data_IF_932373991980
#
_entry.id   IF_932373991980
#
_cell.length_a   1.000
_cell.length_b   1.000
_cell.length_c   1.000
_cell.angle_alpha   90.00
_cell.angle_beta   90.00
_cell.angle_gamma   90.00
#
_symmetry.space_group_name_H-M   'P 1'
#
loop_
_entity.id
_entity.type
_entity.pdbx_description
1 polymer ?
#
# COMPACT_ATOMS: atom_id res chain seq x y z
N UNK A 1 -63.72 -27.27 12.61
CA UNK A 1 -63.22 -26.20 12.60
C UNK A 1 -62.36 -26.17 13.81
N UNK A 2 -60.65 -25.41 13.51
CA UNK A 2 -59.92 -25.54 13.99
C UNK A 2 -58.97 -26.51 13.46
N UNK A 3 -57.37 -26.37 12.57
CA UNK A 3 -56.34 -25.90 12.22
C UNK A 3 -55.76 -25.55 11.68
N UNK A 4 -55.76 -24.11 11.46
CA UNK A 4 -54.95 -23.31 10.71
C UNK A 4 -54.16 -22.35 11.47
N UNK A 5 -54.34 -21.95 12.31
CA UNK A 5 -54.06 -21.60 13.16
C UNK A 5 -52.16 -21.18 13.47
N UNK A 6 -51.71 -22.60 13.42
CA UNK A 6 -50.09 -23.02 14.08
C UNK A 6 -49.01 -22.74 12.90
N UNK A 7 -49.62 -22.80 11.12
CA UNK A 7 -47.96 -22.80 10.15
C UNK A 7 -47.75 -21.29 10.38
N UNK A 8 -48.84 -20.09 9.98
CA UNK A 8 -48.98 -19.23 9.70
C UNK A 8 -47.55 -18.34 11.22
N UNK A 9 -47.61 -18.61 11.99
CA UNK A 9 -46.88 -18.08 13.33
C UNK A 9 -45.14 -18.39 13.05
N UNK A 10 -45.40 -19.86 12.70
CA UNK A 10 -43.68 -20.19 12.12
C UNK A 10 -43.12 -19.70 11.37
N UNK A 11 -43.96 -19.21 10.26
CA UNK A 11 -43.38 -18.81 8.96
C UNK A 11 -43.15 -17.22 8.79
N UNK A 12 -43.65 -16.49 10.16
CA UNK A 12 -43.47 -15.18 10.45
C UNK A 12 -41.92 -15.35 11.59
N UNK A 13 -41.87 -16.77 12.25
CA UNK A 13 -40.74 -16.32 12.85
C UNK A 13 -39.49 -16.24 12.08
N UNK A 14 -39.44 -17.39 11.37
CA UNK A 14 -38.30 -18.21 10.64
C UNK A 14 -37.98 -16.65 9.70
N UNK A 15 -38.74 -15.83 9.34
CA UNK A 15 -38.74 -14.96 8.43
C UNK A 15 -38.16 -13.75 9.05
N UNK A 16 -38.05 -13.25 10.50
CA UNK A 16 -37.75 -12.25 10.99
C UNK A 16 -36.35 -12.97 11.70
N UNK A 17 -35.96 -14.27 11.80
CA UNK A 17 -34.66 -14.48 12.13
C UNK A 17 -33.60 -14.71 10.61
N UNK A 18 -34.00 -14.72 9.71
CA UNK A 18 -33.72 -14.39 8.13
C UNK A 18 -32.61 -13.18 7.99
N UNK A 19 -33.72 -12.42 8.42
CA UNK A 19 -33.67 -10.66 8.57
C UNK A 19 -32.59 -10.57 9.64
N UNK A 20 -32.47 -11.18 10.29
CA UNK A 20 -31.47 -10.68 11.42
C UNK A 20 -29.94 -11.15 11.34
N UNK A 21 -30.18 -12.54 10.63
CA UNK A 21 -29.05 -13.00 9.89
C UNK A 21 -28.01 -12.56 8.88
N UNK A 22 -29.02 -12.10 8.51
CA UNK A 22 -28.14 -11.15 6.99
C UNK A 22 -27.96 -9.21 7.20
N UNK A 23 -28.72 -9.27 8.37
CA UNK A 23 -27.71 -7.91 8.88
C UNK A 23 -26.28 -8.32 9.60
N UNK A 24 -25.52 -8.92 9.65
CA UNK A 24 -24.62 -9.22 10.15
C UNK A 24 -22.75 -9.41 9.48
N UNK A 25 -23.71 -9.45 7.96
CA UNK A 25 -22.62 -9.72 7.19
C UNK A 25 -21.65 -8.78 6.02
N UNK A 26 -21.98 -7.43 6.80
CA UNK A 26 -21.33 -6.03 6.52
C UNK A 26 -20.28 -5.66 7.06
N UNK A 27 -19.62 -6.41 7.74
CA UNK A 27 -18.59 -5.16 8.55
C UNK A 27 -17.63 -6.20 9.00
N UNK A 28 -17.57 -7.31 8.24
CA UNK A 28 -15.73 -7.68 8.81
C UNK A 28 -15.63 -8.18 7.08
N UNK A 29 -14.40 -7.89 6.93
CA UNK A 29 -13.20 -7.40 6.76
C UNK A 29 -11.85 -6.39 5.57
N UNK A 30 -12.04 -5.24 6.06
CA UNK A 30 -11.24 -4.60 5.35
C UNK A 30 -10.38 -3.82 6.42
N UNK A 31 -9.50 -4.80 7.23
CA UNK A 31 -8.49 -4.29 7.97
C UNK A 31 -7.92 -5.69 8.36
N UNK A 32 -6.95 -6.44 8.09
CA UNK A 32 -6.19 -7.11 8.34
C UNK A 32 -4.91 -7.62 7.32
N UNK A 33 -5.94 -7.48 5.74
CA UNK A 33 -4.85 -8.54 4.57
C UNK A 33 -3.52 -7.54 4.68
N UNK A 34 -2.76 -6.72 5.29
CA UNK A 34 -1.90 -6.02 4.43
C UNK A 34 -0.44 -6.01 5.64
N UNK A 35 -0.32 -6.95 6.59
CA UNK A 35 0.72 -7.22 7.29
C UNK A 35 1.94 -7.83 6.85
N UNK A 36 1.75 -9.14 5.69
CA UNK A 36 3.07 -10.08 5.49
C UNK A 36 3.12 -9.41 3.59
N UNK A 37 2.35 -8.48 3.12
CA UNK A 37 2.40 -8.22 1.71
C UNK A 37 4.55 -8.22 1.38
N UNK A 38 5.39 -8.61 0.35
CA UNK A 38 6.59 -8.07 -0.19
C UNK A 38 6.89 -6.93 -0.34
N UNK A 39 5.70 -5.99 0.05
CA UNK A 39 6.19 -4.74 -0.65
C UNK A 39 4.85 -3.77 0.49
N UNK A 40 5.80 -2.32 0.70
CA UNK A 40 4.33 -1.09 0.72
C UNK A 40 4.06 -0.69 0.34
N UNK A 41 2.44 0.20 0.33
CA UNK A 41 1.84 0.80 -0.48
C UNK A 41 1.69 2.35 0.04
N UNK A 42 2.17 2.39 0.84
CA UNK A 42 2.29 3.93 1.70
C UNK A 42 4.24 4.16 2.22
N UNK A 43 4.92 5.01 2.27
CA UNK A 43 5.81 4.95 3.10
C UNK A 43 5.78 5.17 4.58
N UNK A 44 4.40 5.35 4.93
CA UNK A 44 4.48 5.69 6.92
C UNK A 44 4.36 3.71 6.77
N UNK A 45 4.43 2.73 5.86
CA UNK A 45 4.43 1.48 6.63
C UNK A 45 5.70 1.27 6.71
N UNK A 46 6.83 2.43 6.21
CA UNK A 46 7.95 1.86 6.54
C UNK A 46 8.56 2.24 7.85
N UNK A 47 9.30 1.81 8.77
CA UNK A 47 9.65 2.25 10.21
C UNK A 47 10.39 3.57 9.60
N UNK A 48 10.42 4.61 10.77
CA UNK A 48 10.72 5.46 10.37
C UNK A 48 12.13 6.04 11.24
N UNK A 49 12.70 4.81 11.80
CA UNK A 49 13.87 4.75 12.37
C UNK A 49 14.96 4.12 11.64
N UNK A 50 14.64 3.31 10.48
CA UNK A 50 15.42 2.86 9.38
C UNK A 50 16.28 3.77 8.83
N UNK A 51 17.57 3.62 8.69
CA UNK A 51 18.56 4.90 7.78
C UNK A 51 18.70 4.45 6.32
N UNK A 52 17.97 4.84 5.18
CA UNK A 52 18.56 4.28 3.71
C UNK A 52 19.68 4.48 3.84
N UNK A 53 20.54 4.18 2.98
CA UNK A 53 21.76 4.18 1.89
C UNK A 53 21.19 5.21 1.10
N UNK A 54 21.92 6.41 0.60
CA UNK A 54 21.70 7.42 -0.14
C UNK A 54 22.55 7.13 -1.65
N UNK A 55 22.01 6.12 -2.71
CA UNK A 55 22.89 6.19 -3.80
C UNK A 55 23.20 7.79 -4.14
N UNK A 56 22.28 8.48 -4.17
CA UNK A 56 22.53 9.90 -4.94
C UNK A 56 21.99 10.96 -4.48
N UNK A 57 22.43 12.03 -4.14
CA UNK A 57 21.86 13.50 -3.32
C UNK A 57 21.09 14.25 -4.60
N UNK A 58 20.65 13.58 -5.40
CA UNK A 58 19.36 14.03 -6.38
C UNK A 58 18.24 12.99 -7.06
N UNK A 59 17.15 13.57 -7.99
CA UNK A 59 16.28 12.50 -8.38
C UNK A 59 16.73 11.70 -9.47
N UNK A 60 16.43 10.52 -9.67
CA UNK A 60 16.47 9.89 -11.03
C UNK A 60 15.05 10.48 -12.14
N UNK A 61 15.73 10.74 -12.82
CA UNK A 61 14.48 11.42 -13.96
C UNK A 61 13.55 9.56 -14.80
N UNK A 62 12.78 9.16 -14.64
CA UNK A 62 12.26 8.43 -15.49
C UNK A 62 10.42 8.97 -16.05
N UNK A 63 10.67 8.14 -17.20
CA UNK A 63 9.32 7.94 -17.91
C UNK A 63 8.33 6.98 -17.30
N UNK A 64 7.42 7.95 -16.33
CA UNK A 64 6.56 6.90 -16.37
C UNK A 64 5.48 6.75 -17.05
N UNK A 65 4.52 5.99 -17.31
CA UNK A 65 3.63 5.49 -18.08
C UNK A 65 1.85 4.83 -17.40
N UNK A 66 0.94 5.91 -17.96
CA UNK A 66 -0.31 5.51 -16.91
C UNK A 66 -0.51 4.13 -16.66
N UNK A 67 -1.18 3.68 -15.65
CA UNK A 67 -1.94 2.57 -15.33
C UNK A 67 -0.77 1.74 -14.96
N UNK A 68 0.87 1.66 -15.20
CA UNK A 68 1.37 1.09 -14.90
C UNK A 68 2.10 1.24 -13.62
N UNK A 69 2.54 -0.26 -12.92
CA UNK A 69 2.79 -0.64 -11.40
C UNK A 69 4.44 -0.50 -11.74
N UNK A 70 4.56 0.34 -10.60
CA UNK A 70 6.46 0.13 -10.53
C UNK A 70 6.58 -0.19 -8.88
N UNK A 71 7.98 -0.45 -8.64
CA UNK A 71 8.51 -1.25 -7.28
C UNK A 71 9.57 -0.24 -7.16
N UNK A 72 9.50 0.87 -6.49
CA UNK A 72 10.78 1.76 -6.21
C UNK A 72 11.25 1.45 -4.74
N UNK A 73 12.89 1.60 -4.82
CA UNK A 73 13.46 1.05 -4.07
C UNK A 73 13.62 1.99 -2.48
N UNK A 74 13.47 1.15 -1.65
CA UNK A 74 13.37 2.11 -0.21
C UNK A 74 15.06 2.19 0.47
N UNK A 75 15.23 1.23 0.16
CA UNK A 75 16.65 1.15 0.82
C UNK A 75 17.64 1.36 0.64
N UNK A 76 17.91 2.04 -0.82
CA UNK A 76 19.20 2.31 -1.47
C UNK A 76 20.03 1.71 -1.87
N UNK A 77 19.69 -0.06 -1.53
CA UNK A 77 20.89 -1.12 -2.24
C UNK A 77 20.96 -1.37 -3.71
N UNK A 78 19.61 -0.91 -4.31
CA UNK A 78 19.50 -1.84 -5.67
C UNK A 78 20.60 -1.17 -6.54
N UNK A 79 20.94 -2.16 -7.87
CA UNK A 79 21.53 -1.81 -8.56
C UNK A 79 21.53 -1.00 -9.67
N UNK A 80 19.76 -1.71 -10.20
CA UNK A 80 18.69 -0.75 -11.03
C UNK A 80 17.99 0.60 -10.52
N UNK A 81 18.46 1.34 -9.67
CA UNK A 81 17.93 2.50 -8.95
C UNK A 81 17.29 3.52 -10.41
N UNK A 82 16.13 3.83 -10.05
CA UNK A 82 15.18 3.98 -8.79
C UNK A 82 14.32 2.76 -8.33
N UNK A 83 14.16 1.40 -9.34
CA UNK A 83 13.99 0.67 -9.03
C UNK A 83 13.83 -0.34 -7.96
N UNK A 84 13.01 -1.18 -7.68
CA UNK A 84 13.92 -2.23 -6.74
C UNK A 84 14.35 -3.40 -7.55
N UNK A 85 15.58 -4.18 -6.87
CA UNK A 85 15.85 -5.21 -7.55
C UNK A 85 16.05 -7.02 -6.97
N UNK A 86 15.53 -6.55 -5.59
CA UNK A 86 15.34 -7.34 -4.57
C UNK A 86 16.43 -7.08 -3.61
N UNK A 87 17.65 -6.46 -3.70
CA UNK A 87 18.67 -6.12 -2.98
C UNK A 87 18.40 -5.56 -1.08
N UNK A 88 17.08 -5.53 -0.84
CA UNK A 88 16.71 -4.89 0.49
C UNK A 88 16.55 -5.86 1.22
N UNK A 89 16.56 -7.36 0.69
CA UNK A 89 16.88 -8.91 1.69
C UNK A 89 17.85 -8.22 2.66
N UNK A 90 18.96 -8.07 2.40
CA UNK A 90 20.44 -7.53 2.63
C UNK A 90 20.02 -6.68 3.71
N UNK A 91 18.81 -5.72 3.95
CA UNK A 91 18.89 -4.78 4.57
C UNK A 91 17.15 -5.20 5.82
N UNK A 92 17.34 -5.56 7.03
CA UNK A 92 16.20 -5.52 7.63
C UNK A 92 15.17 -4.44 7.86
N UNK A 93 13.72 -4.92 7.62
CA UNK A 93 12.82 -4.39 7.84
C UNK A 93 12.60 -3.05 6.95
N UNK A 94 13.59 -3.57 5.11
CA UNK A 94 12.97 -2.63 3.87
C UNK A 94 12.36 -3.28 3.01
N UNK A 95 11.08 -3.06 2.70
CA UNK A 95 10.39 -3.33 1.81
C UNK A 95 10.45 -3.17 0.85
N UNK A 96 10.06 -2.65 -1.13
CA UNK A 96 9.93 -1.82 -2.02
C UNK A 96 8.18 -1.53 -1.56
N UNK A 97 8.57 0.05 -2.02
CA UNK A 97 7.53 0.78 -2.12
C UNK A 97 6.46 0.72 -4.02
N UNK A 98 5.40 -0.13 -3.71
CA UNK A 98 4.62 -0.24 -4.55
C UNK A 98 3.70 0.87 -4.84
N UNK A 99 3.74 1.35 -5.73
CA UNK A 99 2.68 2.79 -6.96
C UNK A 99 2.19 2.17 -8.24
N UNK A 100 1.22 2.64 -8.26
CA UNK A 100 0.57 2.43 -9.79
C UNK A 100 0.72 3.96 -10.77
N UNK A 101 0.98 4.77 -11.67
CA UNK A 101 1.59 5.98 -11.98
C UNK A 101 0.21 6.23 -12.48
N UNK A 102 -1.08 7.27 -11.83
CA UNK A 102 -2.35 7.39 -12.61
C UNK A 102 -2.29 8.97 -13.36
N UNK A 103 -1.30 9.21 -13.31
CA UNK A 103 -1.14 10.71 -14.25
C UNK A 103 -1.13 10.04 -15.62
N UNK A 104 -0.76 11.18 -16.97
CA UNK A 104 -0.19 10.78 -17.99
C UNK A 104 0.96 10.67 -18.47
N UNK A 105 1.32 9.65 -19.11
CA UNK A 105 2.68 9.67 -19.78
C UNK A 105 3.63 10.63 -19.65
N UNK A 106 4.73 11.03 -18.44
CA UNK A 106 5.56 11.76 -18.21
C UNK A 106 6.86 11.23 -17.17
N UNK A 107 7.86 12.42 -17.80
CA UNK A 107 9.23 12.68 -17.10
C UNK A 107 8.63 12.68 -15.48
N UNK A 108 8.93 11.77 -14.18
CA UNK A 108 8.84 11.83 -12.92
C UNK A 108 10.38 12.21 -12.17
N UNK A 109 10.50 12.89 -11.28
CA UNK A 109 11.72 12.55 -10.67
C UNK A 109 11.03 11.73 -9.53
N UNK A 110 11.84 10.50 -9.53
CA UNK A 110 12.13 9.86 -8.04
C UNK A 110 13.07 10.29 -7.18
N UNK A 111 13.08 9.78 -6.01
CA UNK A 111 13.54 10.45 -5.15
C UNK A 111 15.18 9.17 -5.17
N UNK A 112 16.19 9.85 -5.19
CA UNK A 112 17.69 8.93 -5.29
C UNK A 112 17.97 8.60 -3.94
N UNK A 113 17.81 10.03 -2.95
CA UNK A 113 18.39 10.00 -1.28
C UNK A 113 18.09 8.92 -0.68
N UNK A 114 16.48 8.48 -0.78
CA UNK A 114 15.46 8.00 0.10
C UNK A 114 15.17 8.14 1.22
N UNK A 115 15.26 9.44 1.63
CA UNK A 115 15.00 9.96 2.44
C UNK A 115 13.12 11.00 2.15
N UNK A 116 12.68 11.14 1.46
CA UNK A 116 11.95 11.87 0.79
C UNK A 116 10.93 11.26 2.04
N UNK A 117 9.68 12.52 2.19
CA UNK A 117 8.97 12.43 3.41
C UNK A 117 7.14 11.91 2.23
N UNK A 118 6.92 12.46 1.29
CA UNK A 118 6.25 12.19 0.39
C UNK A 118 5.15 10.78 0.98
N UNK A 119 4.10 10.33 1.21
CA UNK A 119 3.39 9.09 2.23
C UNK A 119 2.90 8.63 0.70
N UNK A 120 2.26 9.01 0.02
CA UNK A 120 2.37 8.27 -1.58
C UNK A 120 3.37 8.54 -2.49
N UNK A 121 3.72 7.36 -2.34
CA UNK A 121 4.77 7.64 -3.64
C UNK A 121 5.95 7.57 -3.86
N UNK A 122 7.27 7.08 -4.49
CA UNK A 122 8.81 7.93 -4.79
C UNK A 122 8.84 9.32 -5.12
N UNK A 123 7.89 9.99 -5.07
CA UNK A 123 8.39 11.53 -5.99
C UNK A 123 9.38 12.01 -4.97
N UNK A 124 10.19 12.81 -5.86
CA UNK A 124 11.64 13.88 -5.35
C UNK A 124 11.13 15.24 -4.52
N UNK A 125 10.72 15.50 -2.78
CA UNK A 125 10.15 16.53 -2.27
C UNK A 125 11.87 17.37 -2.05
N UNK A 126 12.91 17.14 -2.97
CA UNK A 126 14.25 18.03 -2.33
C UNK A 126 14.66 17.69 -0.97
N UNK A 127 14.49 16.92 -0.21
CA UNK A 127 14.92 16.03 1.36
C UNK A 127 16.27 16.44 1.12
N UNK A 128 17.04 15.93 0.47
CA UNK A 128 18.58 16.16 -0.15
C UNK A 128 19.30 17.44 0.22
N UNK A 129 18.56 18.40 0.27
CA UNK A 129 19.34 19.90 0.31
C UNK A 129 18.74 20.01 1.65
N UNK A 130 18.23 19.54 2.59
CA UNK A 130 17.86 20.05 3.85
C UNK A 130 18.71 18.47 5.05
N UNK A 131 19.26 17.73 4.10
CA UNK A 131 19.84 16.96 5.12
C UNK A 131 21.54 17.38 5.05
N UNK A 132 22.03 17.16 6.17
CA UNK A 132 23.52 17.22 6.49
C UNK A 132 23.63 15.55 6.43
N UNK A 133 24.98 15.70 5.51
CA UNK A 133 24.91 14.06 4.69
C UNK A 133 27.02 13.77 5.41
#
# INVERSE_FOLDING_TARGET
MEKISDQESQQQLNSDQETQINSQLDNQDAQSVDSDLPYVTDRSQIKSDLKPVCPQKKSYKVQLKHGETYFYCTCGLSKTQPFCDGSHVQMPGYKPLKFTYEGEDKIKGLCGCKYNKIEKGPFCDGQHKKLDW
#
